data_IF_651974894722
#
_entry.id   IF_651974894722
#
_cell.length_a   1.000
_cell.length_b   1.000
_cell.length_c   1.000
_cell.angle_alpha   90.00
_cell.angle_beta   90.00
_cell.angle_gamma   90.00
#
_symmetry.space_group_name_H-M   'P 1'
#
loop_
_entity.id
_entity.type
_entity.pdbx_description
1 polymer ?
#
# COMPACT_ATOMS: atom_id res chain seq x y z
N UNK A 1 3.59 -16.56 7.49
CA UNK A 1 3.63 -15.27 7.30
C UNK A 1 5.33 -14.75 8.79
N UNK A 2 4.79 -15.49 9.94
CA UNK A 2 6.14 -14.98 11.10
C UNK A 2 7.22 -15.38 10.14
N UNK A 3 8.13 -16.47 9.74
CA UNK A 3 9.12 -16.59 9.00
C UNK A 3 9.61 -15.27 7.82
N UNK A 4 9.09 -15.19 7.33
CA UNK A 4 8.96 -14.49 6.32
C UNK A 4 9.13 -12.47 6.68
N UNK A 5 8.15 -12.39 7.69
CA UNK A 5 8.18 -11.15 8.31
C UNK A 5 9.24 -10.75 9.20
N UNK A 6 10.45 -12.08 9.91
CA UNK A 6 11.21 -11.74 10.67
C UNK A 6 12.58 -11.66 9.77
N UNK A 7 12.56 -12.80 8.64
CA UNK A 7 13.82 -12.56 7.75
C UNK A 7 14.10 -11.74 6.84
N UNK A 8 12.87 -11.92 6.05
CA UNK A 8 12.64 -10.90 5.09
C UNK A 8 12.39 -10.04 5.14
N UNK A 9 10.73 -9.22 5.42
CA UNK A 9 10.27 -7.91 5.79
C UNK A 9 11.32 -6.86 6.55
N UNK A 10 11.49 -7.17 7.89
CA UNK A 10 12.14 -6.82 8.65
C UNK A 10 13.60 -6.26 8.22
N UNK A 11 14.44 -7.17 7.54
CA UNK A 11 15.76 -7.04 7.45
C UNK A 11 15.89 -6.10 6.20
N UNK A 12 14.58 -6.59 4.98
CA UNK A 12 14.63 -5.10 4.30
C UNK A 12 14.07 -3.90 3.91
N UNK A 13 13.35 -3.66 5.33
CA UNK A 13 12.69 -2.07 6.12
C UNK A 13 13.65 -1.73 6.41
N UNK A 14 14.78 -2.40 7.93
CA UNK A 14 15.73 -1.41 8.05
C UNK A 14 16.99 -1.52 7.22
N UNK A 15 16.75 -2.53 6.11
CA UNK A 15 18.17 -2.05 4.62
C UNK A 15 17.32 -0.67 3.93
N UNK A 16 16.28 -0.35 3.93
CA UNK A 16 15.99 0.55 2.58
C UNK A 16 16.08 1.92 3.47
N UNK A 17 15.40 1.90 4.93
CA UNK A 17 15.77 2.72 5.77
C UNK A 17 16.92 3.31 5.88
N UNK A 18 17.88 2.41 6.14
CA UNK A 18 19.40 2.68 6.51
C UNK A 18 20.02 3.19 5.26
N UNK A 19 19.37 2.95 4.14
CA UNK A 19 20.24 3.55 2.41
C UNK A 19 19.58 4.27 2.31
N UNK A 20 18.15 4.90 2.55
CA UNK A 20 17.27 5.86 2.68
C UNK A 20 18.07 7.43 3.57
N UNK A 21 18.51 6.87 5.05
CA UNK A 21 19.01 7.71 5.71
C UNK A 21 20.41 8.00 5.15
N UNK A 22 21.27 7.05 4.86
CA UNK A 22 22.92 7.58 3.79
C UNK A 22 22.70 8.27 3.31
N UNK A 23 21.68 7.99 2.61
CA UNK A 23 21.32 9.33 0.92
C UNK A 23 21.00 10.38 1.88
N UNK A 24 20.00 10.59 3.08
CA UNK A 24 19.80 11.90 3.43
C UNK A 24 21.04 12.58 4.20
N UNK A 25 21.81 12.14 4.62
CA UNK A 25 23.61 12.54 5.27
C UNK A 25 24.32 12.70 4.36
N UNK A 26 24.91 11.80 3.26
CA UNK A 26 25.90 12.16 2.34
C UNK A 26 25.36 12.00 1.00
N UNK A 27 24.17 11.93 0.72
CA UNK A 27 23.91 11.63 -0.81
C UNK A 27 23.43 13.10 -1.31
N UNK A 28 22.36 12.97 -2.50
CA UNK A 28 22.21 13.81 -3.49
C UNK A 28 20.22 13.77 -2.93
N UNK A 29 19.53 13.17 -1.93
CA UNK A 29 18.60 12.79 -1.00
C UNK A 29 17.67 12.81 -2.11
N UNK A 30 18.03 12.18 -3.39
CA UNK A 30 17.08 11.72 -4.28
C UNK A 30 16.18 10.16 -3.69
N UNK A 31 16.84 9.31 -3.11
CA UNK A 31 16.68 8.38 -2.85
C UNK A 31 15.88 8.44 -1.34
N UNK A 32 15.72 9.53 -0.07
CA UNK A 32 15.57 9.79 0.47
C UNK A 32 13.67 10.39 0.44
N UNK A 33 13.92 11.25 -0.79
CA UNK A 33 12.74 11.63 -0.82
C UNK A 33 11.72 11.15 -2.10
N UNK A 34 12.35 10.10 -2.53
CA UNK A 34 11.81 9.23 -3.10
C UNK A 34 10.88 8.05 -2.51
N UNK A 35 11.37 7.58 -1.04
CA UNK A 35 11.28 6.92 -0.33
C UNK A 35 9.77 7.50 0.49
N UNK A 36 10.12 8.80 0.88
CA UNK A 36 9.47 9.85 1.76
C UNK A 36 7.87 9.54 0.74
N UNK A 37 8.42 10.37 -0.22
CA UNK A 37 6.93 10.83 -1.49
C UNK A 37 5.87 9.03 -1.33
N UNK A 38 6.61 7.78 -1.29
CA UNK A 38 5.76 6.76 -1.87
C UNK A 38 5.63 6.05 -0.36
N UNK A 39 6.38 6.39 0.73
CA UNK A 39 6.10 6.31 2.08
C UNK A 39 4.26 6.70 2.03
N UNK A 40 4.46 8.06 2.04
CA UNK A 40 3.48 9.31 2.25
C UNK A 40 2.28 8.80 1.24
N UNK A 41 2.18 8.49 -0.12
CA UNK A 41 0.83 8.19 -1.35
C UNK A 41 0.58 7.18 -0.97
N UNK A 42 1.21 5.87 -0.63
CA UNK A 42 1.10 4.61 -0.15
C UNK A 42 -0.38 4.78 1.10
N UNK A 43 0.02 5.17 2.07
CA UNK A 43 -0.47 5.17 3.13
C UNK A 43 -1.79 6.71 3.12
N UNK A 44 -2.00 7.62 2.30
CA UNK A 44 -3.20 7.88 1.83
C UNK A 44 -3.76 7.27 0.83
N UNK A 45 -3.31 6.34 0.31
CA UNK A 45 -4.08 5.52 -0.59
C UNK A 45 -4.55 4.47 0.29
N UNK A 46 -4.12 3.81 1.18
CA UNK A 46 -4.42 2.63 1.83
C UNK A 46 -5.65 3.12 3.04
N UNK A 47 -5.82 4.46 3.24
CA UNK A 47 -6.47 5.29 4.53
C UNK A 47 -7.74 5.53 3.13
N UNK A 48 -7.82 6.03 1.90
CA UNK A 48 -8.64 6.24 1.38
C UNK A 48 -9.39 4.81 0.77
N UNK A 49 -8.58 3.80 0.61
CA UNK A 49 -9.31 2.15 0.24
C UNK A 49 -9.60 2.18 1.71
N UNK A 50 -9.32 1.66 2.63
CA UNK A 50 -10.55 1.17 4.30
C UNK A 50 -11.40 2.50 4.17
N UNK A 51 -11.51 3.30 3.97
CA UNK A 51 -12.47 4.13 4.47
C UNK A 51 -13.92 4.12 2.85
N UNK A 52 -13.40 4.01 1.75
CA UNK A 52 -14.08 3.39 0.60
C UNK A 52 -15.09 1.86 1.44
N UNK A 53 -14.58 1.06 2.03
CA UNK A 53 -14.92 -0.24 2.03
C UNK A 53 -15.68 -0.24 3.44
N UNK A 54 -15.96 0.81 4.14
CA UNK A 54 -16.39 1.55 5.20
C UNK A 54 -18.09 0.63 5.26
N UNK A 55 -18.45 1.48 3.96
CA UNK A 55 -19.58 1.01 4.12
C UNK A 55 -20.36 -0.37 3.59
N UNK A 56 -19.40 -1.44 3.03
CA UNK A 56 -19.40 -2.57 3.06
C UNK A 56 -19.36 -3.53 4.05
N UNK A 57 -18.24 -2.79 4.99
CA UNK A 57 -18.03 -3.87 6.01
C UNK A 57 -19.38 -3.41 6.97
N UNK A 58 -19.51 -2.31 7.14
CA UNK A 58 -20.18 -1.94 8.99
C UNK A 58 -21.86 -2.08 7.57
N UNK A 59 -22.32 -2.75 6.79
CA UNK A 59 -23.41 -2.42 5.83
C UNK A 59 -24.70 -2.78 7.17
N UNK A 60 -25.07 -4.20 7.61
CA UNK A 60 -25.67 -4.29 8.90
C UNK A 60 -25.70 -3.85 9.95
N UNK A 61 -24.22 -3.05 10.63
CA UNK A 61 -24.57 -2.40 11.46
C UNK A 61 -25.09 -1.14 11.40
N UNK A 62 -24.91 -0.51 10.33
CA UNK A 62 -25.52 0.75 9.77
C UNK A 62 -26.58 0.71 9.53
N UNK A 63 -27.37 -0.41 9.15
CA UNK A 63 -28.71 -0.75 8.61
C UNK A 63 -28.97 -0.10 7.09
N UNK A 64 -27.59 -0.56 6.01
CA UNK A 64 -27.57 -0.18 4.97
C UNK A 64 -27.44 -0.95 4.29
N UNK A 65 -27.93 -2.04 4.67
CA UNK A 65 -27.57 -3.44 4.13
C UNK A 65 -28.76 -3.88 2.96
N UNK A 66 -30.11 -2.91 2.56
CA UNK A 66 -30.84 -2.67 1.85
C UNK A 66 -29.76 -2.22 0.68
N UNK A 67 -29.04 -1.00 0.60
CA UNK A 67 -28.46 -0.51 -0.13
C UNK A 67 -27.10 -1.13 -0.64
N UNK A 68 -26.34 -1.72 0.27
CA UNK A 68 -24.63 -2.19 -0.37
C UNK A 68 -24.60 -3.60 0.26
N UNK A 69 -24.20 -4.49 -0.38
CA UNK A 69 -24.32 -6.03 0.42
C UNK A 69 -23.33 -5.90 1.40
N UNK A 70 -23.61 -6.80 2.18
CA UNK A 70 -22.61 -6.87 3.75
C UNK A 70 -21.51 -7.35 3.09
N UNK A 71 -20.20 -7.28 3.34
CA UNK A 71 -18.85 -7.63 2.73
C UNK A 71 -18.09 -7.73 4.11
N UNK A 72 -17.39 -8.93 4.64
CA UNK A 72 -16.63 -8.88 5.56
C UNK A 72 -15.24 -8.65 5.12
N UNK A 73 -15.03 -7.28 4.49
CA UNK A 73 -13.64 -6.83 3.93
C UNK A 73 -12.76 -6.70 4.71
N UNK A 74 -12.48 -6.16 6.26
CA UNK A 74 -11.69 -6.52 7.18
C UNK A 74 -11.03 -7.49 7.72
N UNK A 75 -11.79 -8.76 7.86
CA UNK A 75 -11.22 -10.07 8.35
C UNK A 75 -10.24 -10.46 7.93
N UNK A 76 -9.51 -9.92 7.17
CA UNK A 76 -8.10 -10.56 6.86
C UNK A 76 -7.38 -10.12 7.52
N UNK A 77 -7.30 -8.84 8.27
CA UNK A 77 -6.06 -8.23 8.81
C UNK A 77 -6.01 -8.84 10.05
N UNK A 78 -6.84 -8.88 10.95
CA UNK A 78 -6.48 -9.85 12.35
C UNK A 78 -5.61 -11.28 12.05
N UNK A 79 -6.39 -12.02 11.07
CA UNK A 79 -5.71 -13.17 10.16
C UNK A 79 -4.74 -13.26 9.76
N UNK A 80 -4.23 -12.22 9.14
CA UNK A 80 -2.88 -11.69 8.87
C UNK A 80 -1.57 -11.43 10.47
N UNK A 81 -2.40 -11.02 11.20
CA UNK A 81 -1.74 -10.39 12.49
C UNK A 81 -1.34 -11.96 13.28
N UNK A 82 -2.35 -12.89 13.19
CA UNK A 82 -2.29 -14.13 13.52
C UNK A 82 -1.16 -14.80 12.83
N UNK A 83 -1.22 -14.32 11.96
CA UNK A 83 -0.23 -15.97 11.16
C UNK A 83 1.49 -14.90 11.09
N UNK A 84 1.62 -13.66 11.18
CA UNK A 84 2.68 -13.13 11.83
C UNK A 84 2.78 -13.29 13.33
N UNK A 85 2.29 -13.57 14.43
CA UNK A 85 2.23 -14.01 15.68
C UNK A 85 2.56 -15.41 15.66
N UNK A 86 2.72 -16.54 14.25
CA UNK A 86 2.74 -17.46 14.45
C UNK A 86 2.03 -18.35 14.99
N UNK A 87 0.84 -18.05 14.77
CA UNK A 87 -1.09 -18.29 15.02
C UNK A 87 -1.32 -18.51 13.63
N UNK A 88 -2.78 -19.31 13.87
CA UNK A 88 -3.17 -20.18 12.49
C UNK A 88 -4.05 -18.82 12.10
N UNK A 89 -3.95 -18.92 11.05
CA UNK A 89 -5.15 -17.86 10.22
C UNK A 89 -6.33 -17.89 10.53
N UNK A 90 -6.87 -18.81 10.34
CA UNK A 90 -8.55 -18.97 10.88
C UNK A 90 -8.57 -19.36 12.23
N UNK A 91 -9.41 -18.35 13.04
CA UNK A 91 -9.86 -18.18 14.52
C UNK A 91 -11.12 -17.88 14.62
N UNK A 92 -12.12 -17.99 15.70
CA UNK A 92 -13.31 -17.55 15.94
C UNK A 92 -13.41 -16.33 16.33
N UNK A 93 -12.25 -15.71 17.83
CA UNK A 93 -11.60 -14.22 18.42
C UNK A 93 -10.58 -14.35 17.89
N UNK A 94 -9.89 -13.00 17.62
CA UNK A 94 -8.74 -12.69 17.45
C UNK A 94 -8.07 -12.19 18.51
N UNK A 95 -6.82 -12.52 19.11
CA UNK A 95 -6.45 -11.63 20.61
C UNK A 95 -6.28 -9.74 19.96
N UNK A 96 -6.49 -9.09 20.96
CA UNK A 96 -5.61 -7.64 20.04
C UNK A 96 -4.51 -7.15 19.86
N UNK A 97 -3.55 -8.20 20.22
CA UNK A 97 -2.26 -8.12 19.59
C UNK A 97 -2.25 -8.51 17.79
N UNK A 98 -3.08 -9.47 17.74
CA UNK A 98 -3.43 -9.96 15.82
C UNK A 98 -4.11 -8.86 15.43
N UNK A 99 -5.16 -8.10 16.00
CA UNK A 99 -5.54 -6.87 15.28
C UNK A 99 -4.53 -5.83 15.08
N UNK A 100 -3.50 -5.40 16.09
CA UNK A 100 -2.77 -4.33 16.28
C UNK A 100 -1.90 -4.72 15.04
N UNK A 101 -1.30 -5.77 15.53
CA UNK A 101 0.22 -6.77 14.14
C UNK A 101 -0.38 -6.55 12.65
N UNK A 102 -1.66 -6.93 12.74
CA UNK A 102 -2.97 -7.05 11.34
C UNK A 102 -2.62 -5.76 10.90
N UNK A 103 -3.09 -4.67 11.33
CA UNK A 103 -3.43 -3.22 11.05
C UNK A 103 -1.71 -2.74 11.07
N UNK A 104 -0.87 -2.90 11.09
CA UNK A 104 0.30 -2.30 11.11
C UNK A 104 0.58 -2.98 10.09
N UNK A 105 0.41 -4.75 9.66
CA UNK A 105 0.76 -4.96 8.15
C UNK A 105 0.16 -4.62 7.19
N UNK A 106 -1.33 -4.42 7.15
CA UNK A 106 -1.69 -3.50 6.04
C UNK A 106 -1.45 -2.33 5.92
N UNK A 107 -0.76 -1.68 6.32
CA UNK A 107 -0.42 0.12 6.05
C UNK A 107 1.29 -0.08 5.53
N UNK A 108 1.27 -1.14 6.04
CA UNK A 108 3.00 -1.43 5.62
C UNK A 108 3.20 -1.83 4.24
N UNK A 109 2.22 -2.76 3.76
CA UNK A 109 1.71 -2.97 2.43
C UNK A 109 1.67 -1.86 1.77
N UNK A 110 0.39 -0.96 2.06
CA UNK A 110 0.22 0.17 0.93
C UNK A 110 1.38 1.14 1.31
N UNK A 111 2.50 1.68 2.24
CA UNK A 111 3.78 2.42 2.23
C UNK A 111 4.51 1.50 1.20
N UNK A 112 4.95 0.03 1.03
CA UNK A 112 5.63 -0.50 0.25
C UNK A 112 5.24 -0.32 -1.22
N UNK A 113 3.79 -0.52 -1.48
CA UNK A 113 3.48 -0.39 -2.61
C UNK A 113 3.77 1.48 -3.46
N UNK A 114 3.49 2.17 -2.67
CA UNK A 114 3.92 3.27 -2.87
C UNK A 114 5.48 3.72 -3.40
N UNK A 115 6.50 3.21 -2.48
CA UNK A 115 7.84 3.45 -2.59
C UNK A 115 8.08 2.57 -3.63
N UNK A 116 7.28 0.92 -3.82
CA UNK A 116 7.88 0.59 -5.47
C UNK A 116 7.10 1.25 -6.53
N UNK A 117 6.03 2.19 -6.62
CA UNK A 117 5.06 3.04 -7.55
C UNK A 117 5.99 3.84 -7.60
N UNK A 118 6.84 4.38 -7.26
CA UNK A 118 7.49 5.81 -7.30
C UNK A 118 9.35 5.06 -7.58
N UNK A 119 9.63 4.08 -6.81
CA UNK A 119 11.10 3.50 -7.65
C UNK A 119 11.13 3.17 -8.87
N UNK A 120 9.38 2.50 -9.31
CA UNK A 120 9.56 1.97 -11.11
C UNK A 120 10.03 3.52 -11.93
N UNK A 121 8.73 4.06 -11.66
CA UNK A 121 8.60 5.61 -12.44
C UNK A 121 9.68 7.18 -12.09
N UNK A 122 10.11 6.98 -11.10
CA UNK A 122 11.03 8.21 -10.75
C UNK A 122 10.19 9.09 -10.63
N UNK A 123 10.29 10.29 -11.58
CA UNK A 123 9.49 11.57 -11.96
C UNK A 123 7.97 10.69 -12.01
N UNK A 124 6.74 11.16 -11.31
CA UNK A 124 6.11 10.92 -11.17
C UNK A 124 5.05 12.39 -11.82
N UNK A 125 4.57 11.90 -13.41
CA UNK A 125 4.91 12.95 -14.62
C UNK A 125 2.90 12.95 -14.36
N UNK A 126 2.40 13.85 -15.04
CA UNK A 126 1.03 14.03 -15.22
C UNK A 126 0.65 12.65 -16.30
N UNK A 127 1.51 12.23 -17.18
CA UNK A 127 0.54 10.83 -17.96
C UNK A 127 1.33 10.10 -16.80
N UNK A 128 1.82 9.78 -16.04
CA UNK A 128 2.11 8.43 -15.11
C UNK A 128 1.62 7.68 -14.16
N UNK A 129 0.90 9.41 -13.71
CA UNK A 129 0.31 8.67 -12.06
C UNK A 129 -1.20 7.47 -12.28
N UNK A 130 -1.57 7.00 -13.89
CA UNK A 130 -2.71 6.17 -13.99
C UNK A 130 -1.92 4.83 -14.21
N UNK A 131 -0.63 4.82 -14.07
CA UNK A 131 0.15 3.97 -14.09
C UNK A 131 -0.15 2.88 -12.47
N UNK A 132 -0.29 3.70 -11.10
CA UNK A 132 -0.77 3.54 -9.84
C UNK A 132 -2.12 2.64 -10.33
N UNK A 133 -3.13 3.12 -10.86
CA UNK A 133 -4.18 2.37 -11.23
C UNK A 133 -3.82 0.54 -11.53
N UNK A 134 -2.78 0.83 -12.91
CA UNK A 134 -3.05 -0.55 -13.64
C UNK A 134 -2.12 -0.68 -12.46
N UNK A 135 -1.01 -0.81 -11.53
CA UNK A 135 -0.32 -1.40 -10.73
C UNK A 135 -1.50 -1.86 -9.33
N UNK A 136 -2.33 -1.38 -9.11
CA UNK A 136 -3.55 -1.46 -8.03
C UNK A 136 -4.30 -2.89 -8.67
N UNK A 137 -4.97 -2.43 -10.14
CA UNK A 137 -5.44 -3.78 -10.04
C UNK A 137 -5.20 -5.10 -10.74
N UNK A 138 -4.05 -4.93 -11.16
CA UNK A 138 -3.08 -5.48 -10.91
C UNK A 138 -2.68 -6.91 -9.73
N UNK A 139 -2.81 -5.72 -8.83
CA UNK A 139 -2.34 -6.28 -7.46
C UNK A 139 -3.55 -7.32 -7.30
N UNK A 140 -5.04 -6.70 -7.27
CA UNK A 140 -6.22 -7.32 -7.05
C UNK A 140 -6.33 -8.53 -8.13
N UNK A 141 -6.19 -8.36 -9.37
CA UNK A 141 -5.97 -9.90 -9.50
C UNK A 141 -4.86 -10.85 -9.50
N UNK A 142 -4.30 -10.28 -9.31
CA UNK A 142 -2.88 -11.53 -8.46
C UNK A 142 -3.34 -11.81 -7.08
N UNK A 143 -4.35 -11.13 -6.17
CA UNK A 143 -5.38 -11.83 -5.29
C UNK A 143 -6.25 -13.02 -5.80
N UNK A 144 -7.04 -12.68 -6.62
CA UNK A 144 -8.07 -13.73 -7.36
C UNK A 144 -7.18 -14.26 -7.91
N UNK A 145 -6.64 -14.80 -8.42
CA UNK A 145 -5.72 -15.53 -9.16
C UNK A 145 -5.03 -16.62 -8.47
N UNK A 146 -4.54 -16.25 -7.52
CA UNK A 146 -4.04 -16.80 -5.93
C UNK A 146 -4.92 -17.58 -5.03
N UNK A 147 -4.32 -18.68 -3.97
CA UNK A 147 -4.86 -19.09 -3.58
C UNK A 147 -5.60 -18.42 -2.23
N UNK A 148 -5.82 -17.34 -2.16
CA UNK A 148 -5.57 -15.84 -1.30
C UNK A 148 -6.91 -16.05 -0.90
N UNK A 149 -8.13 -16.00 -1.87
CA UNK A 149 -9.42 -16.36 -1.40
C UNK A 149 -10.21 -17.48 -0.73
N UNK A 150 -9.49 -18.63 -1.36
CA UNK A 150 -9.28 -19.72 -0.09
C UNK A 150 -9.14 -19.95 1.56
N UNK A 151 -7.88 -19.64 1.18
CA UNK A 151 -7.04 -19.63 2.59
C UNK A 151 -7.76 -18.72 3.64
N UNK A 152 -8.10 -17.42 3.15
CA UNK A 152 -9.37 -17.15 3.85
C UNK A 152 -10.85 -17.30 3.73
N UNK A 153 -11.32 -17.64 3.47
CA UNK A 153 -12.76 -19.10 3.26
C UNK A 153 -13.25 -17.61 2.27
N UNK A 154 -12.81 -16.69 1.67
CA UNK A 154 -13.93 -15.58 1.00
C UNK A 154 -14.50 -15.97 0.03
N UNK A 155 -15.62 -15.87 -0.06
CA UNK A 155 -16.63 -16.22 -1.17
C UNK A 155 -16.38 -15.23 -2.60
N UNK A 156 -15.90 -15.78 -3.75
CA UNK A 156 -15.25 -14.97 -4.70
C UNK A 156 -17.23 -15.00 -5.54
N UNK A 157 -17.29 -13.76 -5.48
CA UNK A 157 -19.03 -13.57 -6.05
C UNK A 157 -18.55 -12.44 -7.16
N UNK A 158 -19.33 -12.37 -7.86
CA UNK A 158 -19.32 -10.75 -8.72
C UNK A 158 -19.20 -9.31 -7.84
N UNK A 159 -19.74 -9.23 -7.12
CA UNK A 159 -20.08 -8.12 -6.32
C UNK A 159 -19.18 -7.94 -5.44
N UNK A 160 -18.28 -9.15 -4.89
CA UNK A 160 -16.82 -8.98 -4.23
C UNK A 160 -15.86 -8.49 -5.40
N UNK A 161 -15.98 -9.33 -6.43
CA UNK A 161 -14.87 -8.48 -7.43
C UNK A 161 -15.30 -7.36 -7.57
N UNK A 162 -16.23 -6.65 -7.89
CA UNK A 162 -16.44 -5.82 -8.41
C UNK A 162 -15.99 -4.53 -7.34
N UNK A 163 -16.80 -4.72 -5.89
CA UNK A 163 -15.94 -3.83 -4.93
C UNK A 163 -14.74 -3.60 -4.80
N UNK A 164 -14.31 -5.17 -4.60
CA UNK A 164 -12.27 -5.02 -4.36
C UNK A 164 -12.19 -4.30 -5.43
N UNK A 165 -12.27 -4.48 -6.56
CA UNK A 165 -11.65 -3.96 -7.64
C UNK A 165 -11.87 -2.41 -8.11
N UNK A 166 -13.06 -2.22 -7.44
CA UNK A 166 -13.06 -0.37 -7.21
C UNK A 166 -11.96 -0.07 -5.86
N UNK A 167 -12.38 -0.57 -5.03
CA UNK A 167 -11.35 -0.04 -4.16
C UNK A 167 -9.89 -0.12 -4.50
N UNK A 168 -9.03 -0.84 -5.24
CA UNK A 168 -7.99 -1.02 -5.89
C UNK A 168 -7.98 -0.26 -6.93
N UNK A 169 -8.90 0.12 -7.73
CA UNK A 169 -8.83 1.73 -8.39
C UNK A 169 -8.94 2.55 -7.91
N UNK A 170 -9.53 2.97 -6.31
CA UNK A 170 -9.17 3.85 -5.53
C UNK A 170 -7.81 4.25 -5.34
N UNK A 171 -7.45 2.97 -4.70
CA UNK A 171 -6.41 3.05 -3.82
C UNK A 171 -5.15 3.63 -4.98
N UNK A 172 -5.27 2.79 -6.70
CA UNK A 172 -3.93 3.76 -7.32
C UNK A 172 -4.45 5.04 -7.51
N UNK A 173 -5.84 5.31 -7.70
CA UNK A 173 -5.92 7.00 -7.95
C UNK A 173 -5.57 7.76 -6.74
N UNK A 174 -5.66 7.44 -5.52
CA UNK A 174 -5.01 8.21 -4.86
C UNK A 174 -3.81 8.44 -4.67
N UNK A 175 -3.16 6.98 -4.24
CA UNK A 175 -1.61 6.76 -5.28
C UNK A 175 -0.91 7.71 -5.92
N UNK A 176 -1.31 7.71 -7.32
CA UNK A 176 -0.37 8.58 -8.12
C UNK A 176 -0.95 10.08 -7.98
N UNK A 177 -1.79 10.49 -7.80
CA UNK A 177 -2.08 11.96 -7.71
C UNK A 177 -1.71 12.10 -6.66
N UNK A 178 -1.75 11.46 -5.37
CA UNK A 178 -0.60 11.91 -4.18
C UNK A 178 0.88 12.46 -4.70
N UNK A 179 1.24 11.12 -5.33
CA UNK A 179 2.59 11.29 -5.44
C UNK A 179 2.79 12.07 -6.64
N UNK A 180 2.36 12.44 -7.67
CA UNK A 180 2.63 13.49 -8.33
C UNK A 180 2.44 14.82 -7.54
N UNK A 181 1.23 15.09 -6.96
CA UNK A 181 1.41 16.47 -6.31
C UNK A 181 2.85 16.57 -5.01
N UNK A 182 3.36 15.84 -4.61
CA UNK A 182 4.31 15.54 -3.80
C UNK A 182 5.80 15.93 -5.11
N UNK A 183 5.66 14.99 -5.59
CA UNK A 183 6.43 15.11 -6.68
C UNK A 183 7.33 16.38 -7.85
N UNK A 184 5.55 17.41 -7.80
CA UNK A 184 6.03 18.19 -8.28
C UNK A 184 6.74 19.17 -7.54
N UNK A 185 6.23 19.25 -6.51
CA UNK A 185 7.26 20.04 -5.55
C UNK A 185 8.51 19.65 -4.74
N UNK A 186 9.04 18.38 -5.03
CA UNK A 186 9.41 18.06 -4.53
C UNK A 186 11.31 17.73 -5.84
N UNK A 187 10.70 17.88 -6.62
CA UNK A 187 11.79 17.63 -8.02
C UNK A 187 12.67 16.41 -7.58
N UNK A 188 12.76 15.27 -7.92
CA UNK A 188 13.13 14.45 -7.72
C UNK A 188 14.19 14.17 -9.36
N UNK A 189 15.14 15.46 -9.12
CA UNK A 189 16.22 14.58 -10.46
C UNK A 189 16.86 16.20 -11.15
N UNK A 190 16.42 17.40 -10.21
CA UNK A 190 17.16 18.35 -10.88
C UNK A 190 18.68 18.22 -10.39
N UNK A 191 19.34 18.05 -11.36
CA UNK A 191 20.96 18.69 -11.10
C UNK A 191 21.21 19.85 -10.77
N UNK A 192 21.64 19.94 -9.69
CA UNK A 192 22.48 21.30 -9.53
C UNK A 192 23.03 22.00 -10.27
N UNK A 193 22.37 23.28 -11.16
CA UNK A 193 23.08 24.15 -11.87
C UNK A 193 24.47 24.17 -11.48
N UNK A 194 25.37 23.11 -12.40
CA UNK A 194 26.63 23.23 -12.35
C UNK A 194 27.13 24.42 -12.93
N UNK A 195 28.16 24.74 -11.90
CA UNK A 195 28.62 25.94 -11.99
C UNK A 195 28.90 27.02 -13.15
N UNK A 196 28.42 28.20 -13.70
CA UNK A 196 29.17 28.68 -14.62
C UNK A 196 30.71 28.41 -15.20
N UNK A 197 30.99 27.40 -16.19
CA UNK A 197 32.54 27.34 -16.85
C UNK A 197 33.09 29.11 -16.82
N UNK A 198 34.57 29.34 -16.35
CA UNK A 198 34.84 30.54 -16.02
C UNK A 198 35.41 30.54 -17.52
N UNK A 199 35.37 31.48 -17.95
CA UNK A 199 35.21 32.18 -19.27
C UNK A 199 36.42 31.65 -19.60
N UNK A 200 36.48 31.47 -20.89
CA UNK A 200 37.50 31.96 -22.13
C UNK A 200 36.99 31.85 -23.59
#
# INVERSE_FOLDING_TARGET
>A
MREFTLFIFLPALAGLAALSLADLIHGDRQLWRGVGIGVASGLLAALAYDLFRLPFVFATTWGIDSMVAPLNLFKVFPAFGAMILGQTAAQTHYALAAHLTGWAYHFSNGMTFGVMFVAMLGEVTKSRWIWAVAMAAGLELGMLLTPYPHVFGIPVTAGFVAVTLAAHCIFGIVMGLAAHGMTSRWQIGEQSPGNPKPGA
#
